data_IF_767402292794
#
_entry.id   IF_767402292794
#
_cell.length_a   1.000
_cell.length_b   1.000
_cell.length_c   1.000
_cell.angle_alpha   90.00
_cell.angle_beta   90.00
_cell.angle_gamma   90.00
#
_symmetry.space_group_name_H-M   'P 1'
#
loop_
_entity.id
_entity.type
_entity.pdbx_description
1 polymer ?
#
# COMPACT_ATOMS: atom_id res chain seq x y z
N UNK A 1 39.31 -1.15 9.68
CA UNK A 1 38.58 -1.12 8.38
C UNK A 1 37.34 -1.77 7.88
N UNK A 2 36.04 -1.43 7.63
CA UNK A 2 35.05 -2.08 7.97
C UNK A 2 34.72 -2.39 6.30
N UNK A 3 34.97 -3.92 6.29
CA UNK A 3 34.67 -4.40 4.59
C UNK A 3 33.24 -3.92 4.57
N UNK A 4 33.27 -2.91 3.66
CA UNK A 4 31.30 -2.23 2.85
C UNK A 4 31.09 -3.70 2.45
N UNK A 5 30.05 -4.73 2.98
CA UNK A 5 29.43 -5.65 2.14
C UNK A 5 28.32 -4.78 1.06
N UNK A 6 28.62 -5.02 0.15
CA UNK A 6 27.84 -4.10 -0.60
C UNK A 6 26.36 -5.03 -0.86
N UNK A 7 25.12 -4.59 -1.11
CA UNK A 7 24.11 -5.13 -1.11
C UNK A 7 24.23 -6.31 -2.46
N UNK A 8 23.12 -7.43 -2.00
CA UNK A 8 23.27 -8.09 -3.31
C UNK A 8 22.18 -8.31 -4.21
N UNK A 9 20.87 -7.09 -3.76
CA UNK A 9 20.07 -6.55 -4.98
C UNK A 9 20.11 -4.91 -4.38
N UNK A 10 19.35 -4.01 -5.25
CA UNK A 10 18.88 -2.68 -5.10
C UNK A 10 17.51 -2.63 -5.71
N UNK A 11 16.68 -2.65 -4.76
CA UNK A 11 15.08 -2.60 -5.20
C UNK A 11 14.49 -1.25 -4.96
N UNK A 12 13.25 -1.19 -5.70
CA UNK A 12 12.42 -0.12 -5.54
C UNK A 12 11.01 -0.61 -5.08
N UNK A 13 10.25 -0.09 -3.86
CA UNK A 13 9.08 -1.07 -3.37
C UNK A 13 8.45 0.19 -4.14
N UNK A 14 8.06 0.08 -5.11
CA UNK A 14 6.22 0.94 -4.81
C UNK A 14 5.00 0.50 -4.08
N UNK A 15 4.45 1.36 -3.44
CA UNK A 15 3.77 1.62 -2.60
C UNK A 15 2.34 2.35 -2.85
N UNK A 16 1.98 3.10 -4.38
CA UNK A 16 1.07 4.02 -4.37
C UNK A 16 1.60 5.79 -4.80
N UNK A 17 2.49 5.68 -3.58
CA UNK A 17 2.75 6.95 -3.12
C UNK A 17 3.69 7.85 -4.44
N UNK A 18 3.47 9.55 -4.67
CA UNK A 18 4.11 10.16 -5.34
C UNK A 18 5.22 9.99 -5.28
N UNK A 19 5.77 9.86 -4.14
CA UNK A 19 7.24 9.50 -4.30
C UNK A 19 8.40 8.03 -4.83
N UNK A 20 7.28 7.02 -4.32
CA UNK A 20 8.04 6.26 -5.01
C UNK A 20 7.70 6.06 -6.86
N UNK A 21 6.97 6.48 -7.27
CA UNK A 21 7.00 7.15 -8.68
C UNK A 21 8.12 7.84 -9.34
N UNK A 22 8.18 8.82 -8.25
CA UNK A 22 9.46 9.99 -8.44
C UNK A 22 10.67 9.32 -8.25
N UNK A 23 11.06 8.27 -7.61
CA UNK A 23 12.23 7.42 -7.64
C UNK A 23 12.42 6.60 -8.88
N UNK A 24 11.42 6.18 -9.39
CA UNK A 24 11.27 5.27 -10.82
C UNK A 24 11.63 6.26 -11.65
N UNK A 25 11.20 7.48 -12.07
CA UNK A 25 11.62 8.67 -12.72
C UNK A 25 12.57 9.15 -12.91
N UNK A 26 13.18 9.47 -11.57
CA UNK A 26 14.85 9.51 -11.86
C UNK A 26 15.72 9.06 -11.89
N UNK A 27 15.84 7.53 -11.50
CA UNK A 27 16.38 5.67 -11.77
C UNK A 27 16.53 6.24 -13.39
N UNK A 28 14.78 6.45 -13.93
CA UNK A 28 15.06 6.11 -15.44
C UNK A 28 15.58 7.24 -16.27
N UNK A 29 15.37 8.38 -15.55
CA UNK A 29 16.18 9.76 -16.28
C UNK A 29 17.65 9.64 -16.43
N UNK A 30 18.01 8.59 -15.14
CA UNK A 30 19.92 8.30 -15.01
C UNK A 30 20.24 9.69 -13.92
N UNK A 31 19.11 10.46 -13.04
CA UNK A 31 19.43 10.98 -12.05
C UNK A 31 19.80 10.51 -10.54
N UNK A 32 19.62 9.13 -10.47
CA UNK A 32 19.78 8.16 -9.29
C UNK A 32 20.70 6.96 -9.70
N UNK A 33 21.19 5.93 -8.71
CA UNK A 33 21.41 4.74 -10.18
C UNK A 33 20.44 3.96 -9.80
N UNK A 34 19.94 3.15 -11.11
CA UNK A 34 19.29 2.25 -11.23
C UNK A 34 18.81 1.60 -10.68
N UNK A 35 17.53 0.71 -10.15
CA UNK A 35 17.59 -0.30 -9.68
C UNK A 35 17.27 -1.56 -10.07
N UNK A 36 17.80 -2.69 -9.65
CA UNK A 36 18.16 -4.43 -10.13
C UNK A 36 16.30 -4.51 -10.30
N UNK A 37 15.63 -4.04 -9.70
CA UNK A 37 14.15 -4.69 -9.81
C UNK A 37 13.12 -3.29 -9.15
N UNK A 38 11.90 -3.10 -9.57
CA UNK A 38 10.81 -2.31 -9.09
C UNK A 38 9.92 -3.29 -8.69
N UNK A 39 9.54 -3.71 -7.55
CA UNK A 39 8.29 -4.92 -6.43
C UNK A 39 7.16 -4.15 -6.48
N UNK A 40 6.11 -4.12 -6.43
CA UNK A 40 4.93 -4.02 -6.85
C UNK A 40 3.97 -5.15 -5.65
N UNK A 41 3.75 -4.81 -4.65
CA UNK A 41 2.43 -5.66 -4.11
C UNK A 41 1.52 -5.65 -4.79
N UNK A 42 1.13 -6.77 -5.25
CA UNK A 42 0.24 -7.33 -6.04
C UNK A 42 -1.29 -7.41 -4.96
N UNK A 43 -2.70 -6.91 -5.14
CA UNK A 43 -3.81 -7.20 -3.42
C UNK A 43 -4.62 -8.27 -5.00
N UNK A 44 -4.45 -7.89 -6.40
CA UNK A 44 -5.32 -8.55 -7.41
C UNK A 44 -6.75 -7.63 -7.41
N UNK A 45 -6.56 -6.79 -6.06
CA UNK A 45 -8.14 -5.66 -6.30
C UNK A 45 -7.85 -4.51 -6.49
N UNK A 46 -7.67 -4.13 -7.94
CA UNK A 46 -7.19 -2.84 -8.52
C UNK A 46 -8.28 -2.33 -9.83
N UNK A 47 -8.46 -0.46 -9.46
CA UNK A 47 -9.32 -0.38 -10.37
C UNK A 47 -9.29 -0.56 -11.76
N UNK A 48 -9.87 -0.36 -12.99
CA UNK A 48 -8.91 -0.15 -14.13
C UNK A 48 -8.33 1.11 -14.51
N UNK A 49 -8.29 1.73 -13.80
CA UNK A 49 -7.30 2.99 -13.69
C UNK A 49 -6.26 2.47 -12.96
N UNK A 50 -6.25 2.32 -11.99
CA UNK A 50 -4.93 1.71 -11.34
C UNK A 50 -4.08 0.60 -12.17
N UNK A 51 -4.65 -0.24 -13.01
CA UNK A 51 -3.91 -1.10 -13.54
C UNK A 51 -3.25 -0.36 -15.16
N UNK A 52 -4.17 0.48 -15.61
CA UNK A 52 -3.37 1.18 -16.68
C UNK A 52 -2.47 2.09 -16.11
N UNK A 53 -2.39 2.66 -14.72
CA UNK A 53 -1.24 3.53 -14.06
C UNK A 53 0.00 2.50 -13.95
N UNK A 54 -0.18 1.63 -13.31
CA UNK A 54 0.80 0.36 -13.32
C UNK A 54 1.06 -0.10 -14.56
N UNK A 55 0.90 -0.05 -15.52
CA UNK A 55 1.33 -0.35 -16.84
C UNK A 55 2.16 0.61 -17.38
N UNK A 56 1.78 1.83 -17.15
CA UNK A 56 2.35 2.88 -17.41
C UNK A 56 3.76 3.00 -16.77
N UNK A 57 4.22 3.08 -15.73
CA UNK A 57 5.02 2.89 -14.92
C UNK A 57 5.69 1.59 -14.89
N UNK A 58 5.54 0.73 -15.23
CA UNK A 58 5.74 -1.00 -15.69
C UNK A 58 7.22 -0.35 -17.66
N UNK A 59 6.33 0.11 -17.92
CA UNK A 59 7.13 0.61 -19.71
C UNK A 59 8.35 1.54 -18.66
N UNK A 60 8.14 2.67 -18.00
CA UNK A 60 9.52 3.41 -17.31
C UNK A 60 10.04 2.85 -17.11
N UNK A 61 9.62 1.44 -16.39
CA UNK A 61 10.47 0.40 -15.38
C UNK A 61 11.62 -0.10 -16.44
N UNK A 62 10.63 -1.01 -16.98
CA UNK A 62 11.20 -1.85 -18.41
C UNK A 62 12.50 -1.02 -19.21
N UNK A 63 12.02 0.57 -20.00
CA UNK A 63 12.72 1.44 -20.94
C UNK A 63 13.50 1.46 -20.19
N UNK A 64 14.35 1.54 -18.98
CA UNK A 64 14.82 1.94 -18.13
C UNK A 64 15.66 0.51 -18.10
N UNK A 65 15.55 -1.02 -18.46
CA UNK A 65 16.08 -1.63 -17.89
C UNK A 65 16.38 -1.87 -16.46
N UNK A 66 14.94 -1.92 -15.93
CA UNK A 66 15.11 -2.31 -14.24
C UNK A 66 14.03 -3.52 -14.26
N UNK A 67 13.99 -4.34 -13.77
CA UNK A 67 13.37 -5.52 -13.76
C UNK A 67 12.09 -5.46 -12.93
N UNK A 68 10.72 -5.60 -13.67
CA UNK A 68 9.60 -5.42 -12.75
C UNK A 68 8.60 -6.23 -12.52
N UNK A 69 8.34 -6.62 -11.26
CA UNK A 69 8.05 -7.69 -10.49
C UNK A 69 6.83 -7.50 -9.19
N UNK A 70 5.61 -8.54 -9.58
CA UNK A 70 4.45 -8.76 -9.09
C UNK A 70 4.82 -9.04 -7.69
N UNK A 71 4.87 -8.75 -6.63
CA UNK A 71 4.47 -9.98 -5.43
C UNK A 71 3.14 -9.90 -5.09
N UNK A 72 2.70 -11.24 -5.73
CA UNK A 72 1.06 -11.40 -5.40
C UNK A 72 0.92 -11.64 -4.12
N UNK A 73 -0.08 -11.26 -3.06
CA UNK A 73 -0.64 -11.49 -2.16
C UNK A 73 -1.85 -12.97 -2.23
N UNK A 74 -2.04 -13.34 -1.16
CA UNK A 74 -3.15 -14.16 -1.10
C UNK A 74 -4.62 -12.88 -1.50
N UNK A 75 -5.78 -13.74 -2.09
CA UNK A 75 -6.61 -12.74 -2.53
C UNK A 75 -7.29 -12.02 -1.43
N UNK A 76 -7.53 -10.57 -1.66
CA UNK A 76 -7.92 -9.83 -0.59
C UNK A 76 -9.13 -9.73 -0.49
N UNK A 77 -9.51 -9.80 -1.96
CA UNK A 77 -11.07 -9.68 -2.57
C UNK A 77 -12.20 -10.66 -2.02
N UNK A 78 -11.29 -12.35 -2.36
CA UNK A 78 -11.97 -13.76 -2.12
C UNK A 78 -12.50 -13.41 -0.51
N UNK A 79 -11.44 -13.16 0.55
CA UNK A 79 -11.24 -13.37 1.68
C UNK A 79 -12.02 -12.14 2.00
N UNK A 80 -12.11 -10.86 2.01
CA UNK A 80 -12.95 -9.28 2.35
C UNK A 80 -14.52 -9.77 1.80
N UNK A 81 -14.55 -10.75 0.43
CA UNK A 81 -15.87 -10.70 0.22
C UNK A 81 -16.86 -12.27 0.46
N UNK A 82 -15.79 -12.71 1.47
CA UNK A 82 -16.38 -13.97 2.35
C UNK A 82 -16.48 -14.08 3.55
N UNK A 83 -17.79 -13.70 3.49
CA UNK A 83 -18.20 -14.13 4.97
C UNK A 83 -18.13 -15.11 5.96
N UNK A 84 -17.25 -16.48 5.94
CA UNK A 84 -16.95 -17.40 6.34
C UNK A 84 -15.08 -16.90 6.87
N UNK A 85 -14.55 -15.89 6.32
CA UNK A 85 -12.78 -15.51 6.68
C UNK A 85 -12.98 -15.02 6.66
N UNK A 86 -11.86 -14.79 7.50
CA UNK A 86 -11.34 -12.99 8.39
C UNK A 86 -11.10 -12.23 7.76
N UNK A 87 -11.67 -10.85 7.50
CA UNK A 87 -11.29 -9.81 6.56
C UNK A 87 -10.16 -9.32 7.17
N UNK A 88 -9.31 -9.08 5.29
CA UNK A 88 -7.70 -8.30 5.98
C UNK A 88 -7.96 -6.77 5.74
N UNK A 89 -9.30 -6.19 5.48
CA UNK A 89 -9.23 -4.65 5.21
C UNK A 89 -9.22 -4.12 6.86
N UNK A 90 -8.52 -2.90 6.65
CA UNK A 90 -8.67 -1.74 8.51
C UNK A 90 -10.05 -1.42 8.11
N UNK A 91 -11.37 -2.23 8.34
CA UNK A 91 -12.49 -1.53 8.00
C UNK A 91 -12.95 -0.88 9.18
N UNK A 92 -13.72 0.02 9.56
CA UNK A 92 -13.95 1.43 10.49
C UNK A 92 -15.44 0.63 10.80
N UNK A 93 -15.24 0.40 12.21
CA UNK A 93 -16.56 -0.62 13.01
C UNK A 93 -17.49 0.35 13.84
N UNK A 94 -18.19 -0.24 14.02
CA UNK A 94 -19.29 0.50 14.55
C UNK A 94 -20.25 -0.80 15.70
N UNK A 95 -20.07 -0.58 17.39
CA UNK A 95 -20.13 -1.54 18.07
C UNK A 95 -21.93 -1.16 17.91
N UNK A 96 -23.05 -2.06 18.68
CA UNK A 96 -24.26 -1.81 19.07
C UNK A 96 -24.35 -0.69 19.82
N UNK A 97 -23.42 -0.28 21.28
CA UNK A 97 -23.11 0.60 22.21
C UNK A 97 -23.13 2.13 21.23
N UNK A 98 -22.64 2.08 19.68
CA UNK A 98 -22.53 3.64 19.27
C UNK A 98 -20.74 3.60 19.15
N UNK A 99 -20.47 2.71 19.89
CA UNK A 99 -18.63 2.74 20.05
C UNK A 99 -17.61 2.54 18.56
N UNK A 100 -16.99 3.72 18.41
CA UNK A 100 -16.71 3.56 17.28
C UNK A 100 -15.08 2.54 17.79
N UNK A 101 -14.86 2.11 16.56
CA UNK A 101 -13.63 0.93 16.26
C UNK A 101 -13.40 0.93 14.87
N UNK A 102 -11.76 0.04 14.57
CA UNK A 102 -11.07 -0.08 13.59
C UNK A 102 -10.53 -1.40 13.55
N UNK A 103 -10.49 -2.18 12.57
CA UNK A 103 -10.19 -3.17 11.98
C UNK A 103 -8.47 -3.30 11.72
N UNK A 104 -7.44 -4.70 12.50
CA UNK A 104 -6.34 -4.50 12.27
C UNK A 104 -5.94 -3.78 10.52
N UNK A 105 -4.73 -3.50 10.68
CA UNK A 105 -4.09 -3.42 9.00
C UNK A 105 -3.40 -4.72 8.09
N UNK A 106 -4.67 -5.89 8.25
CA UNK A 106 -4.32 -7.17 7.80
C UNK A 106 -3.90 -7.32 6.80
N UNK A 107 -4.53 -6.46 5.67
CA UNK A 107 -3.84 -6.46 3.93
C UNK A 107 -2.48 -5.56 4.27
N UNK A 108 -2.34 -4.76 4.65
CA UNK A 108 -0.56 -4.35 4.66
C UNK A 108 0.05 -5.42 5.28
N UNK A 109 0.64 -6.34 6.18
CA UNK A 109 1.59 -7.62 6.49
C UNK A 109 1.17 -8.31 5.41
N UNK A 110 0.15 -8.44 4.92
CA UNK A 110 0.12 -9.50 3.98
C UNK A 110 0.65 -9.17 2.40
N UNK A 111 0.70 -7.66 2.25
CA UNK A 111 1.76 -7.42 1.30
C UNK A 111 3.19 -7.21 1.58
N UNK A 112 3.33 -7.03 3.05
CA UNK A 112 4.84 -7.13 3.79
C UNK A 112 5.70 -8.48 3.37
N UNK A 113 4.41 -9.45 3.65
CA UNK A 113 4.99 -10.63 3.47
C UNK A 113 5.12 -11.14 1.97
N UNK A 114 4.13 -11.02 0.75
CA UNK A 114 4.43 -11.21 0.06
C UNK A 114 5.63 -10.64 -0.61
N UNK A 115 6.01 -9.65 -0.54
CA UNK A 115 7.09 -8.40 -1.41
C UNK A 115 8.27 -9.26 -0.18
N UNK A 116 8.47 -9.56 0.57
CA UNK A 116 10.07 -10.22 1.63
C UNK A 116 9.80 -11.65 0.70
N UNK A 117 8.39 -12.40 0.88
CA UNK A 117 8.63 -13.52 0.00
C UNK A 117 9.35 -13.69 -1.36
N UNK A 118 9.15 -12.53 -1.85
CA UNK A 118 9.76 -12.16 -3.02
C UNK A 118 11.69 -11.54 -3.26
N UNK A 119 11.67 -10.77 -2.48
CA UNK A 119 12.72 -10.41 -1.96
C UNK A 119 13.89 -11.57 -1.38
N UNK A 120 13.05 -12.89 -0.94
CA UNK A 120 14.13 -13.84 -0.18
C UNK A 120 14.39 -14.77 -1.75
N UNK A 121 13.37 -14.85 -3.06
CA UNK A 121 13.88 -15.27 -4.07
C UNK A 121 14.74 -14.69 -4.71
N UNK A 122 14.51 -13.10 -4.85
CA UNK A 122 15.90 -12.59 -6.13
C UNK A 122 17.11 -12.50 -5.30
N UNK A 123 17.10 -12.86 -3.54
CA UNK A 123 18.19 -13.33 -3.12
C UNK A 123 18.95 -14.51 -3.12
N UNK A 124 17.96 -15.70 -3.63
CA UNK A 124 18.33 -16.89 -3.99
C UNK A 124 18.16 -18.37 -2.54
N UNK A 125 17.56 -17.46 -1.52
CA UNK A 125 16.77 -18.38 -0.57
C UNK A 125 15.37 -18.12 -0.06
N UNK A 126 14.78 -19.07 -0.90
CA UNK A 126 13.41 -18.90 -0.78
C UNK A 126 12.85 -19.66 0.54
N UNK A 127 11.69 -19.38 1.08
CA UNK A 127 11.33 -20.44 2.60
C UNK A 127 11.38 -21.51 2.13
N UNK A 128 11.99 -22.59 3.07
CA UNK A 128 12.11 -22.25 4.46
C UNK A 128 14.30 -21.69 4.99
N UNK A 129 14.42 -21.78 4.02
CA UNK A 129 16.19 -21.54 3.60
C UNK A 129 16.75 -20.75 4.40
N UNK A 130 17.40 -20.04 5.68
CA UNK A 130 17.68 -19.07 6.13
C UNK A 130 18.52 -18.16 5.06
N UNK A 131 18.54 -16.75 5.12
CA UNK A 131 19.55 -15.75 4.23
C UNK A 131 20.69 -15.69 5.29
N UNK A 132 22.11 -16.16 4.88
CA UNK A 132 23.00 -15.88 5.44
C UNK A 132 23.17 -14.35 5.77
N UNK A 133 24.01 -14.26 7.11
CA UNK A 133 24.32 -12.85 7.51
C UNK A 133 25.59 -12.47 6.30
N UNK A 134 25.55 -11.06 6.16
CA UNK A 134 25.98 -10.26 5.49
C UNK A 134 24.93 -10.11 4.10
N UNK A 135 23.92 -11.26 3.69
CA UNK A 135 23.25 -11.01 2.64
C UNK A 135 21.98 -10.28 2.72
N UNK A 136 22.19 -9.38 2.12
CA UNK A 136 20.65 -7.98 2.15
C UNK A 136 20.47 -7.04 0.90
N UNK A 137 19.25 -7.32 0.27
CA UNK A 137 18.52 -6.28 -0.13
C UNK A 137 18.66 -5.06 0.25
N UNK A 138 19.19 -3.80 -0.17
CA UNK A 138 18.60 -2.42 -0.26
C UNK A 138 17.24 -1.88 -0.76
N UNK A 139 16.36 -1.57 -0.42
CA UNK A 139 14.95 -1.44 -0.43
C UNK A 139 14.81 0.05 -0.26
N UNK A 140 14.53 0.78 -1.19
CA UNK A 140 14.12 1.97 -1.68
C UNK A 140 12.95 2.07 -1.74
N UNK A 141 12.57 3.56 -0.76
CA UNK A 141 10.79 3.88 -0.62
C UNK A 141 10.76 5.01 -0.64
N UNK A 142 9.24 5.17 -1.38
CA UNK A 142 8.98 6.60 -1.53
C UNK A 142 8.76 7.53 -0.82
N UNK A 143 9.23 7.89 0.40
CA UNK A 143 9.52 8.70 1.78
C UNK A 143 10.20 9.89 1.85
N UNK A 144 10.17 11.10 1.61
CA UNK A 144 10.71 12.37 1.52
C UNK A 144 11.03 12.80 3.13
N UNK A 145 11.04 14.10 2.66
CA UNK A 145 11.78 14.78 4.25
C UNK A 145 10.62 14.51 5.54
N UNK A 146 9.28 15.06 5.10
CA UNK A 146 8.00 14.55 5.99
C UNK A 146 8.18 13.07 6.79
N UNK A 147 9.18 12.23 6.80
CA UNK A 147 9.18 10.60 7.27
C UNK A 147 9.52 10.78 8.15
N UNK A 148 9.21 10.78 9.64
CA UNK A 148 9.76 10.86 10.80
C UNK A 148 10.59 9.39 11.11
N UNK A 149 9.28 8.16 10.68
CA UNK A 149 9.91 6.90 11.23
C UNK A 149 10.92 6.46 10.30
N UNK A 150 11.41 4.92 10.85
CA UNK A 150 12.10 4.19 9.84
C UNK A 150 10.78 3.30 9.76
N UNK A 151 11.40 2.67 8.15
CA UNK A 151 10.49 1.56 8.28
C UNK A 151 11.48 0.11 8.71
N UNK A 152 10.71 -0.86 9.79
CA UNK A 152 11.56 -2.15 10.03
C UNK A 152 10.92 -3.06 9.11
N UNK A 153 12.22 -3.98 8.89
CA UNK A 153 11.71 -5.42 8.08
C UNK A 153 12.92 -6.50 8.64
N UNK A 154 12.66 -7.27 8.19
CA UNK A 154 13.70 -8.88 8.37
C UNK A 154 14.78 -8.37 8.09
N UNK A 155 16.24 -8.52 8.71
CA UNK A 155 17.30 -8.27 8.90
C UNK A 155 18.01 -8.08 7.29
N UNK A 156 17.71 -9.36 6.22
CA UNK A 156 17.79 -9.15 4.66
C UNK A 156 17.11 -7.88 3.98
N UNK A 157 16.36 -7.22 4.51
CA UNK A 157 15.62 -6.03 4.01
C UNK A 157 15.96 -4.69 4.40
N UNK A 158 16.82 -4.24 3.68
CA UNK A 158 18.00 -2.73 4.73
C UNK A 158 16.95 -1.39 3.68
N UNK A 159 16.03 -0.80 4.57
CA UNK A 159 15.28 0.57 3.78
C UNK A 159 15.82 1.87 3.46
N UNK A 160 15.85 2.17 2.61
CA UNK A 160 16.39 3.28 1.91
C UNK A 160 15.49 4.65 1.23
N UNK A 161 16.04 5.21 1.65
CA UNK A 161 15.02 6.89 2.02
C UNK A 161 15.91 8.23 0.94
N UNK A 162 16.21 7.55 -0.21
CA UNK A 162 17.01 8.56 -0.91
C UNK A 162 16.01 10.31 -1.43
N UNK A 163 14.68 9.88 -1.58
CA UNK A 163 14.09 11.40 -1.07
C UNK A 163 14.44 12.56 -0.19
N UNK A 164 14.55 11.75 1.01
CA UNK A 164 14.84 12.34 1.86
C UNK A 164 16.21 13.00 2.00
N UNK A 165 17.11 11.83 1.54
CA UNK A 165 18.69 12.35 1.98
C UNK A 165 18.83 13.56 0.35
N UNK A 166 18.14 13.92 -0.82
CA UNK A 166 18.19 14.44 -1.81
C UNK A 166 16.93 15.76 -1.10
N UNK A 167 16.74 15.77 0.55
CA UNK A 167 16.15 17.15 0.64
C UNK A 167 14.55 16.94 0.34
N UNK A 168 13.84 16.43 -0.53
CA UNK A 168 12.81 16.17 -1.49
C UNK A 168 11.48 15.82 -0.67
N UNK A 169 9.97 16.80 -0.33
CA UNK A 169 9.19 16.31 0.18
C UNK A 169 8.18 15.81 -0.93
N UNK A 170 6.93 15.22 -0.02
CA UNK A 170 5.72 14.82 -1.43
C UNK A 170 5.71 15.53 -2.37
N UNK A 171 5.66 17.20 -1.46
CA UNK A 171 5.16 18.45 -2.44
C UNK A 171 6.04 18.26 -3.81
N UNK A 172 7.55 18.53 -3.25
CA UNK A 172 8.16 17.92 -4.64
C UNK A 172 8.02 17.28 -5.30
N UNK A 173 8.14 15.74 -4.60
CA UNK A 173 7.21 14.88 -5.80
C UNK A 173 6.25 15.35 -6.66
N UNK A 174 5.34 15.84 -6.37
CA UNK A 174 3.69 15.98 -6.55
C UNK A 174 3.91 17.00 -7.82
N UNK A 175 4.99 17.97 -7.43
CA UNK A 175 5.11 18.57 -9.02
C UNK A 175 6.11 18.48 -9.82
N UNK A 176 6.90 17.19 -9.58
CA UNK A 176 8.08 16.91 -10.54
C UNK A 176 6.99 16.17 -11.76
N UNK A 177 6.22 15.39 -10.48
CA UNK A 177 5.19 14.05 -11.84
C UNK A 177 4.23 14.89 -12.42
N UNK A 178 4.13 15.97 -12.24
CA UNK A 178 3.15 16.66 -13.15
C UNK A 178 3.65 17.01 -14.31
N UNK A 179 5.39 17.94 -13.89
CA UNK A 179 5.66 18.43 -15.24
C UNK A 179 5.84 17.11 -16.11
N UNK A 180 6.25 15.32 -15.44
CA UNK A 180 6.55 14.73 -16.45
C UNK A 180 4.61 14.04 -16.61
N UNK A 181 3.83 14.93 -16.81
CA UNK A 181 2.62 14.28 -17.16
C UNK A 181 2.22 12.88 -16.48
N UNK A 182 2.41 12.47 -15.08
CA UNK A 182 2.34 11.85 -14.54
C UNK A 182 1.27 12.29 -12.84
N UNK A 183 0.77 13.47 -13.10
CA UNK A 183 0.10 14.28 -12.17
C UNK A 183 -1.79 13.25 -11.89
N UNK A 184 -1.85 12.28 -12.68
CA UNK A 184 -3.31 11.56 -12.38
C UNK A 184 -3.07 11.23 -11.14
N UNK A 185 -3.93 10.91 -10.03
CA UNK A 185 -3.58 10.67 -8.89
C UNK A 185 -4.51 9.31 -8.64
N UNK A 186 -3.24 8.22 -9.57
CA UNK A 186 -2.95 6.85 -9.98
C UNK A 186 -2.85 6.43 -8.46
N UNK A 187 -3.55 6.33 -7.52
CA UNK A 187 -3.20 5.95 -5.89
C UNK A 187 -3.26 4.04 -5.86
N UNK A 188 -2.36 3.44 -5.23
CA UNK A 188 -2.55 1.98 -5.62
C UNK A 188 -3.73 1.17 -4.84
N UNK A 189 -5.08 2.57 -4.27
CA UNK A 189 -5.61 1.59 -3.01
C UNK A 189 -6.59 0.81 -4.06
N UNK A 190 -7.14 -0.65 -3.31
CA UNK A 190 -7.64 -1.26 -3.67
C UNK A 190 -9.04 -0.69 -3.94
N UNK A 191 -10.07 -1.87 -4.65
CA UNK A 191 -11.44 -1.21 -5.05
C UNK A 191 -11.87 -0.90 -3.87
N UNK A 192 -11.72 -1.76 -2.95
CA UNK A 192 -12.48 -1.17 -1.05
C UNK A 192 -11.52 -1.20 -0.31
N UNK A 193 -10.51 -0.16 -0.73
CA UNK A 193 -9.81 0.24 0.84
C UNK A 193 -10.10 1.38 1.50
N UNK A 194 -10.33 1.24 3.02
CA UNK A 194 -10.85 1.69 3.35
C UNK A 194 -9.81 3.35 4.08
N UNK A 195 -8.79 3.43 3.64
CA UNK A 195 -8.19 3.93 3.65
C UNK A 195 -7.77 5.37 2.52
N UNK A 196 -9.00 4.85 1.37
CA UNK A 196 -9.31 5.98 0.63
C UNK A 196 -9.95 7.25 0.66
N UNK A 197 -9.37 8.42 0.73
CA UNK A 197 -9.66 8.79 0.87
C UNK A 197 -10.96 10.09 0.28
N UNK A 198 -11.62 11.14 0.87
CA UNK A 198 -12.65 11.48 0.60
C UNK A 198 -12.41 12.01 -1.20
N UNK A 199 -11.92 12.89 -1.78
CA UNK A 199 -10.86 13.33 -2.57
C UNK A 199 -10.87 11.90 -3.56
N UNK A 200 -10.35 10.81 -3.35
CA UNK A 200 -9.76 9.67 -3.98
C UNK A 200 -11.11 8.67 -4.18
N UNK A 201 -12.57 9.05 -3.21
CA UNK A 201 -13.67 7.91 -3.91
C UNK A 201 -14.75 8.86 -4.84
N UNK A 202 -14.22 10.33 -4.64
CA UNK A 202 -14.82 11.39 -5.61
C UNK A 202 -14.53 11.24 -7.13
N UNK A 203 -13.26 11.19 -7.03
CA UNK A 203 -12.65 11.10 -8.19
C UNK A 203 -12.58 9.52 -8.73
N UNK A 204 -12.92 8.32 -8.16
CA UNK A 204 -13.55 7.13 -8.14
C UNK A 204 -14.56 7.27 -9.06
N UNK A 205 -15.49 7.79 -8.30
CA UNK A 205 -17.02 7.95 -8.37
C UNK A 205 -17.25 8.87 -10.26
N UNK A 206 -16.62 9.66 -10.20
CA UNK A 206 -16.48 10.21 -11.52
C UNK A 206 -15.76 9.38 -12.72
N UNK A 207 -14.60 9.34 -12.47
CA UNK A 207 -13.50 8.88 -13.42
C UNK A 207 -14.00 7.11 -13.48
N UNK A 208 -14.68 6.21 -12.72
CA UNK A 208 -14.78 5.05 -12.93
C UNK A 208 -15.69 4.53 -11.92
N UNK A 209 -17.24 5.20 -12.39
CA UNK A 209 -18.31 4.97 -11.89
C UNK A 209 -18.66 3.22 -11.52
N UNK A 210 -18.33 2.42 -12.61
CA UNK A 210 -18.17 1.18 -12.27
C UNK A 210 -17.54 0.45 -11.52
N UNK A 211 -16.64 0.86 -11.09
CA UNK A 211 -15.79 0.25 -10.15
C UNK A 211 -16.17 0.90 -8.58
N UNK A 212 -16.80 2.15 -8.65
CA UNK A 212 -17.33 2.93 -7.68
C UNK A 212 -18.79 2.08 -7.12
N UNK A 213 -19.40 1.69 -8.30
CA UNK A 213 -20.53 0.66 -7.85
C UNK A 213 -20.19 -0.86 -6.92
N UNK A 214 -18.83 -1.49 -7.52
CA UNK A 214 -18.29 -2.29 -7.08
C UNK A 214 -17.98 -2.14 -5.31
N UNK A 215 -17.28 -1.11 -5.25
CA UNK A 215 -16.78 -0.68 -3.98
C UNK A 215 -17.94 -0.62 -3.14
N UNK A 216 -18.91 0.37 -3.48
CA UNK A 216 -20.83 0.12 -3.14
C UNK A 216 -21.23 -0.95 -2.29
N UNK A 217 -21.14 -1.95 -3.39
CA UNK A 217 -21.77 -3.52 -3.59
C UNK A 217 -20.80 -4.06 -1.98
N UNK A 218 -19.24 -3.73 -2.49
CA UNK A 218 -17.98 -4.71 -1.49
C UNK A 218 -18.51 -4.18 0.25
N UNK A 219 -18.97 -2.38 0.36
CA UNK A 219 -19.06 -2.18 1.19
C UNK A 219 -20.43 -2.76 2.22
N UNK A 220 -21.51 -3.08 1.08
CA UNK A 220 -22.85 -3.10 1.70
C UNK A 220 -22.71 -5.48 2.05
N UNK A 221 -21.73 -6.11 1.43
CA UNK A 221 -21.65 -7.10 2.35
C UNK A 221 -20.58 -6.88 3.41
N UNK A 222 -19.56 -6.16 3.39
CA UNK A 222 -18.85 -6.71 4.31
C UNK A 222 -19.62 -5.78 5.61
N UNK A 223 -20.96 -5.16 5.59
CA UNK A 223 -21.52 -4.14 6.73
C UNK A 223 -22.07 -5.02 7.62
N UNK A 224 -22.17 -6.54 7.43
CA UNK A 224 -23.20 -7.13 8.63
C UNK A 224 -22.26 -9.22 8.71
N UNK A 225 -20.83 -9.22 8.49
CA UNK A 225 -20.14 -10.17 8.82
C UNK A 225 -19.27 -10.53 8.40
N UNK A 226 -18.67 -10.58 9.61
CA UNK A 226 -17.24 -11.62 9.25
C UNK A 226 -17.16 -12.07 10.74
N UNK A 227 -17.68 -13.24 10.45
CA UNK A 227 -17.74 -14.91 11.60
C UNK A 227 -16.65 -15.02 12.69
N UNK A 228 -15.35 -14.37 12.14
CA UNK A 228 -14.26 -14.43 13.57
C UNK A 228 -14.30 -12.69 14.03
N UNK A 229 -15.06 -12.44 14.04
CA UNK A 229 -15.11 -10.83 14.89
C UNK A 229 -16.16 -11.50 16.29
N UNK A 230 -16.90 -12.23 16.62
CA UNK A 230 -17.23 -12.82 17.74
C UNK A 230 -16.47 -13.47 18.21
N UNK A 231 -14.90 -13.99 17.60
CA UNK A 231 -14.11 -14.22 18.28
C UNK A 231 -12.84 -14.00 18.83
N UNK A 232 -12.76 -12.44 18.43
CA UNK A 232 -11.84 -11.34 18.81
C UNK A 232 -11.94 -10.12 19.39
N UNK A 233 -13.59 -10.55 20.46
CA UNK A 233 -13.84 -9.64 21.50
C UNK A 233 -14.28 -8.20 20.96
N UNK A 234 -14.68 -8.65 19.78
CA UNK A 234 -15.68 -7.07 19.09
C UNK A 234 -17.35 -7.91 19.49
N UNK A 235 -18.15 -6.94 20.43
CA UNK A 235 -19.71 -7.51 20.73
C UNK A 235 -20.51 -7.84 19.04
N UNK A 236 -21.25 -9.06 19.78
CA UNK A 236 -22.52 -9.45 18.56
C UNK A 236 -23.34 -8.01 17.71
N UNK A 237 -23.16 -8.09 16.42
CA UNK A 237 -23.96 -6.82 15.97
C UNK A 237 -23.00 -5.75 15.71
N UNK A 238 -22.00 -5.65 16.20
CA UNK A 238 -20.94 -4.82 15.20
C UNK A 238 -21.24 -4.57 14.03
N UNK A 239 -21.15 -3.35 13.03
CA UNK A 239 -21.09 -2.78 11.94
C UNK A 239 -20.13 -2.66 11.54
N UNK A 240 -19.88 -2.87 9.89
CA UNK A 240 -18.43 -2.58 9.32
C UNK A 240 -18.40 -1.85 8.53
N UNK A 241 -17.74 -0.60 7.61
CA UNK A 241 -17.81 0.54 6.89
C UNK A 241 -16.56 0.40 6.40
N UNK A 242 -16.12 0.99 4.90
CA UNK A 242 -15.50 1.54 4.07
C UNK A 242 -15.18 3.02 4.59
N UNK A 243 -15.75 3.63 5.01
CA UNK A 243 -15.87 5.19 5.10
C UNK A 243 -15.25 5.46 6.63
N UNK A 244 -14.92 6.64 7.13
CA UNK A 244 -14.48 6.52 8.14
C UNK A 244 -15.97 7.20 9.08
N UNK A 245 -16.77 7.92 8.62
CA UNK A 245 -17.97 8.29 9.29
C UNK A 245 -18.75 7.17 9.97
N UNK A 246 -18.88 5.92 9.33
CA UNK A 246 -19.25 4.75 9.66
C UNK A 246 -20.83 4.70 9.12
N UNK A 247 -20.83 5.57 7.93
CA UNK A 247 -21.80 5.58 7.15
C UNK A 247 -21.75 4.20 5.45
N UNK A 248 -22.92 4.31 4.73
CA UNK A 248 -22.41 3.44 3.65
C UNK A 248 -22.15 3.98 2.32
N UNK A 249 -21.09 3.61 1.88
CA UNK A 249 -20.68 4.62 0.70
C UNK A 249 -20.75 5.43 -0.05
N UNK A 250 -21.74 5.43 -0.44
CA UNK A 250 -22.97 5.45 -1.53
C UNK A 250 -23.57 7.04 -0.65
N UNK A 251 -23.71 6.78 0.77
CA UNK A 251 -24.40 8.02 1.69
C UNK A 251 -23.29 8.93 2.08
N UNK A 252 -22.25 8.54 2.22
CA UNK A 252 -21.11 9.44 2.62
C UNK A 252 -20.88 10.64 2.23
N UNK A 253 -20.56 11.83 2.98
CA UNK A 253 -19.89 13.15 2.05
C UNK A 253 -18.50 13.17 1.42
N UNK A 254 -18.28 12.61 0.30
CA UNK A 254 -17.32 12.77 -0.05
C UNK A 254 -16.70 14.16 -0.76
N UNK A 255 -17.27 15.48 -0.28
CA UNK A 255 -16.99 16.86 -0.35
C UNK A 255 -15.63 17.67 0.52
N UNK A 256 -15.59 17.00 1.57
CA UNK A 256 -15.33 17.52 2.75
C UNK A 256 -13.57 16.75 2.42
N UNK A 257 -12.70 17.95 2.89
CA UNK A 257 -11.58 18.46 2.55
C UNK A 257 -10.85 17.85 3.52
N UNK A 258 -11.62 17.56 4.73
CA UNK A 258 -11.22 17.20 5.81
C UNK A 258 -10.13 15.70 5.88
N UNK A 259 -9.28 15.19 4.62
CA UNK A 259 -8.48 13.65 4.72
C UNK A 259 -7.63 13.87 5.59
N UNK A 260 -7.12 12.51 6.63
CA UNK A 260 -6.27 12.00 7.33
C UNK A 260 -5.05 11.83 6.92
N UNK A 261 -5.11 11.96 5.24
CA UNK A 261 -3.38 11.78 4.67
C UNK A 261 -3.66 11.43 3.55
N UNK A 262 -2.35 11.65 2.87
CA UNK A 262 -2.59 11.36 1.00
C UNK A 262 -2.73 9.87 0.58
N UNK A 263 -3.70 9.62 -0.42
CA UNK A 263 -3.75 8.61 -0.87
C UNK A 263 -2.98 7.38 -1.15
N UNK A 264 -2.88 6.24 -0.87
CA UNK A 264 -1.34 5.13 -0.74
C UNK A 264 -1.57 4.52 0.15
N UNK A 265 -0.91 3.29 -0.81
CA UNK A 265 -0.66 2.03 0.10
C UNK A 265 0.62 1.62 0.91
N UNK A 266 0.73 1.82 2.01
CA UNK A 266 2.66 1.31 2.68
C UNK A 266 2.57 -0.25 3.07
N UNK A 267 2.85 -0.60 2.05
CA UNK A 267 2.99 -2.49 3.13
C UNK A 267 3.57 -2.42 4.69
N UNK A 268 4.19 -1.77 4.53
CA UNK A 268 4.89 -1.99 6.20
C UNK A 268 4.54 -0.66 7.20
N UNK A 269 3.96 -0.23 6.46
CA UNK A 269 3.25 1.53 7.24
C UNK A 269 1.70 1.78 6.86
N UNK A 270 1.21 1.08 6.70
CA UNK A 270 -0.29 1.48 6.35
C UNK A 270 -0.73 2.92 6.68
N UNK A 271 -0.89 4.45 6.00
CA UNK A 271 -1.19 5.09 6.40
C UNK A 271 -2.65 5.64 6.85
N UNK A 272 -3.06 5.14 8.26
CA UNK A 272 -4.33 5.52 8.43
C UNK A 272 -4.30 5.18 10.08
N UNK A 273 -4.71 6.26 10.97
CA UNK A 273 -4.31 6.31 12.24
C UNK A 273 -4.30 4.78 13.12
N UNK A 274 -3.12 4.69 13.88
CA UNK A 274 -3.73 3.40 14.07
C UNK A 274 -3.93 3.93 15.74
N UNK A 275 -4.72 3.11 16.49
CA UNK A 275 -4.94 2.97 17.63
C UNK A 275 -3.89 2.33 18.43
N UNK A 276 -2.64 2.92 19.02
CA UNK A 276 -1.40 2.40 19.40
C UNK A 276 -0.76 1.16 18.93
N UNK A 277 0.78 1.98 18.19
CA UNK A 277 1.05 0.91 18.12
C UNK A 277 1.98 -0.47 19.05
N UNK A 278 1.42 -1.86 17.60
CA UNK A 278 2.12 -2.79 18.89
C UNK A 278 3.60 -3.35 17.79
N UNK A 279 4.40 -2.82 18.29
CA UNK A 279 6.00 -3.54 17.94
C UNK A 279 5.90 -4.86 17.28
N UNK A 280 7.00 -5.19 16.14
CA UNK A 280 7.03 -6.30 15.64
C UNK A 280 8.10 -6.95 16.31
N UNK A 281 7.42 -8.56 17.25
CA UNK A 281 7.93 -9.16 17.63
C UNK A 281 8.14 -10.50 16.88
#
# INVERSE_FOLDING_TARGET
MSTRTLPRRRLLLLDGSPGATTLLLLAAHGAIPRFDAVLIPDTGWYSAHTHRHLERLRRIATGAAMEWARAETSSIARDSLNNRLPCPLPLFTLSPDGTPGRLPQGCARRQALALTSHIRRLLGYPHPHPVPDGVFAECAVGYGTEHAHHLSGPPFVLFRYPLANLGWSIRDCRAFLHHHGLDEEAGMACVACPNRSNHGWAHLRAADPATFTEAVAADAILRHGHPGAETRGMPPGTLYFLHPDRVPLDQADLSATTDPGPDGCAPWACRGAEPGGAAWD
#
